data_IF_734497055515
#
_entry.id   IF_734497055515
#
_cell.length_a   1.000
_cell.length_b   1.000
_cell.length_c   1.000
_cell.angle_alpha   90.00
_cell.angle_beta   90.00
_cell.angle_gamma   90.00
#
_symmetry.space_group_name_H-M   'P 1'
#
loop_
_entity.id
_entity.type
_entity.pdbx_description
1 polymer ?
#
# COMPACT_ATOMS: atom_id res chain seq x y z
N UNK A 1 -16.30 6.30 6.70
CA UNK A 1 -16.79 5.74 5.84
C UNK A 1 -17.83 5.67 5.70
N UNK A 2 -18.57 5.52 4.60
CA UNK A 2 -20.09 5.55 4.37
C UNK A 2 -21.29 3.90 5.28
N UNK A 3 -20.30 3.29 5.14
CA UNK A 3 -21.27 2.01 5.89
C UNK A 3 -21.15 2.08 7.58
N UNK A 4 -20.44 3.51 8.04
CA UNK A 4 -20.29 3.14 9.56
C UNK A 4 -22.48 3.33 9.83
N UNK A 5 -22.73 4.50 9.23
CA UNK A 5 -23.74 4.65 9.63
C UNK A 5 -25.13 3.34 9.25
N UNK A 6 -24.90 2.45 8.71
CA UNK A 6 -25.62 1.31 8.44
C UNK A 6 -25.41 -0.20 9.30
N UNK A 7 -23.81 0.41 9.34
CA UNK A 7 -23.21 -1.12 10.20
C UNK A 7 -23.67 -0.99 11.23
N UNK A 8 -24.73 -1.30 12.28
CA UNK A 8 -24.65 -1.48 13.36
C UNK A 8 -23.89 -2.24 14.26
N UNK A 9 -23.29 -3.33 13.99
CA UNK A 9 -21.99 -3.73 14.30
C UNK A 9 -20.68 -3.13 15.16
N UNK A 10 -20.39 -2.42 13.89
CA UNK A 10 -19.43 -1.42 13.97
C UNK A 10 -19.42 -0.18 14.94
N UNK A 11 -21.08 0.44 14.57
CA UNK A 11 -21.23 1.72 15.88
C UNK A 11 -20.98 1.05 17.22
N UNK A 12 -21.74 -0.53 17.89
CA UNK A 12 -21.89 -0.92 18.38
C UNK A 12 -20.22 -1.37 19.16
N UNK A 13 -19.53 -1.85 18.44
CA UNK A 13 -17.82 -1.87 18.91
C UNK A 13 -17.23 -0.20 19.02
N UNK A 14 -17.74 0.78 18.19
CA UNK A 14 -17.01 1.82 18.57
C UNK A 14 -17.54 2.00 20.39
N UNK A 15 -18.94 2.41 20.46
CA UNK A 15 -18.91 2.86 21.42
C UNK A 15 -18.85 2.15 22.64
N UNK A 16 -18.68 0.82 22.65
CA UNK A 16 -18.16 -0.33 24.05
C UNK A 16 -16.89 0.76 24.43
N UNK A 17 -17.06 0.02 25.83
CA UNK A 17 -16.52 1.21 27.01
C UNK A 17 -14.96 0.93 27.03
N UNK A 18 -14.80 -0.57 26.47
CA UNK A 18 -13.11 -1.02 26.21
C UNK A 18 -12.55 -0.27 24.72
N UNK A 19 -13.57 -0.45 23.93
CA UNK A 19 -13.04 0.80 22.76
C UNK A 19 -12.56 2.10 23.02
N UNK A 20 -13.75 2.42 23.63
CA UNK A 20 -13.62 4.09 23.82
C UNK A 20 -12.36 4.29 24.84
N UNK A 21 -11.65 3.61 25.56
CA UNK A 21 -10.63 3.48 26.47
C UNK A 21 -9.52 3.04 26.29
N UNK A 22 -9.79 1.97 24.74
CA UNK A 22 -8.19 1.99 24.43
C UNK A 22 -8.32 3.14 22.99
N UNK A 23 -8.97 3.96 22.65
CA UNK A 23 -9.04 4.81 21.39
C UNK A 23 -8.60 6.02 22.19
N UNK A 24 -9.09 6.58 23.61
CA UNK A 24 -8.40 7.47 24.32
C UNK A 24 -7.22 7.81 24.71
N UNK A 25 -6.67 6.26 25.12
CA UNK A 25 -5.30 6.10 25.28
C UNK A 25 -4.47 6.12 24.46
N UNK A 26 -4.66 5.69 23.11
CA UNK A 26 -3.92 5.83 21.94
C UNK A 26 -3.81 7.19 21.52
N UNK A 27 -5.03 8.10 21.74
CA UNK A 27 -4.98 9.43 21.38
C UNK A 27 -3.77 10.13 22.88
N UNK A 28 -4.25 9.85 23.76
CA UNK A 28 -3.45 10.91 24.62
C UNK A 28 -1.99 10.70 24.52
N UNK A 29 -1.26 9.06 24.26
CA UNK A 29 -0.02 9.27 23.90
C UNK A 29 0.63 10.09 23.13
N UNK A 30 2.06 10.35 23.98
CA UNK A 30 2.65 11.45 23.09
C UNK A 30 3.28 10.82 22.17
N UNK A 31 3.86 9.64 22.23
CA UNK A 31 4.29 9.13 20.36
C UNK A 31 3.35 7.58 19.89
N UNK A 32 3.43 7.95 18.78
CA UNK A 32 2.50 6.60 18.01
C UNK A 32 2.59 5.12 18.13
N UNK A 33 1.92 4.70 18.75
CA UNK A 33 1.51 2.83 18.49
C UNK A 33 1.04 2.44 17.36
N UNK A 34 1.77 2.80 16.63
CA UNK A 34 1.16 2.02 15.23
C UNK A 34 0.27 0.78 15.37
N UNK A 35 1.25 -0.15 15.86
CA UNK A 35 0.11 -1.52 16.27
C UNK A 35 -0.48 -1.65 16.50
N UNK A 36 -0.85 -0.68 17.64
CA UNK A 36 -2.08 -0.98 18.29
C UNK A 36 -3.24 0.24 17.89
N UNK A 37 -2.87 1.48 17.19
CA UNK A 37 -3.53 2.01 16.24
C UNK A 37 -3.67 1.89 14.78
N UNK A 38 -3.64 -0.19 14.74
CA UNK A 38 -3.58 -0.48 13.26
C UNK A 38 -4.69 -1.65 13.56
N UNK A 39 -4.50 -2.22 14.41
CA UNK A 39 -5.22 -3.06 15.60
C UNK A 39 -6.71 -2.56 15.80
N UNK A 40 -7.10 -1.21 16.47
CA UNK A 40 -7.72 -0.67 16.65
C UNK A 40 -8.71 -0.50 15.27
N UNK A 41 -8.31 0.19 14.33
CA UNK A 41 -8.73 0.47 13.18
C UNK A 41 -9.43 -0.72 12.80
N UNK A 42 -8.14 -1.66 12.59
CA UNK A 42 -8.67 -2.77 11.41
C UNK A 42 -9.97 -3.71 11.93
N UNK A 43 -10.11 -3.73 13.67
CA UNK A 43 -11.38 -4.33 14.10
C UNK A 43 -12.92 -4.08 12.98
N UNK A 44 -13.04 -2.25 13.53
CA UNK A 44 -13.49 -1.51 12.67
C UNK A 44 -14.35 -1.44 11.22
N UNK A 45 -12.68 -1.83 10.56
CA UNK A 45 -12.71 -1.50 8.96
C UNK A 45 -13.41 -3.10 8.56
N UNK A 46 -12.81 -3.95 9.26
CA UNK A 46 -13.83 -5.59 8.98
C UNK A 46 -14.84 -5.85 8.98
N UNK A 47 -15.94 -4.97 10.34
CA UNK A 47 -17.10 -5.00 10.18
C UNK A 47 -17.25 -4.13 8.95
N UNK A 48 -17.10 -2.62 8.91
CA UNK A 48 -17.49 -2.09 7.77
C UNK A 48 -17.04 -2.54 5.89
N UNK A 49 -16.10 -3.31 5.84
CA UNK A 49 -15.80 -4.47 4.78
C UNK A 49 -17.26 -5.33 4.68
N UNK A 50 -17.28 -5.99 5.55
CA UNK A 50 -18.19 -7.10 5.64
C UNK A 50 -19.86 -6.41 5.00
N UNK A 51 -20.48 -5.15 6.01
CA UNK A 51 -21.42 -4.43 5.47
C UNK A 51 -20.96 -3.99 4.07
N UNK A 52 -20.41 -3.40 3.88
CA UNK A 52 -19.83 -2.91 1.75
C UNK A 52 -20.51 -4.21 1.46
N UNK A 53 -19.71 -5.43 1.48
CA UNK A 53 -19.91 -6.28 0.64
C UNK A 53 -21.24 -6.81 0.53
N UNK A 54 -21.73 -6.99 1.38
CA UNK A 54 -23.56 -7.32 1.87
C UNK A 54 -24.61 -6.34 1.57
N UNK A 55 -24.25 -5.12 1.32
CA UNK A 55 -24.69 -4.29 0.54
C UNK A 55 -24.62 -3.42 -0.81
N UNK A 56 -23.57 -3.77 -1.53
CA UNK A 56 -22.49 -2.81 -2.27
C UNK A 56 -22.27 -3.76 -3.50
N UNK A 57 -21.25 -4.48 -3.20
CA UNK A 57 -19.91 -5.28 -3.38
C UNK A 57 -20.53 -5.90 -4.86
N UNK A 58 -21.99 -6.58 -5.24
CA UNK A 58 -22.21 -7.28 -6.47
C UNK A 58 -23.17 -6.56 -6.71
N UNK A 59 -24.24 -5.80 -5.76
CA UNK A 59 -25.24 -4.70 -6.10
C UNK A 59 -25.61 -3.79 -7.00
N UNK A 60 -26.36 -3.18 -7.81
CA UNK A 60 -26.49 -2.09 -8.70
C UNK A 60 -26.49 -0.92 -7.85
N UNK A 61 -26.26 -0.80 -6.90
CA UNK A 61 -25.70 0.68 -6.00
C UNK A 61 -25.04 1.42 -6.80
N UNK A 62 -25.27 2.94 -6.73
CA UNK A 62 -24.17 3.66 -6.82
C UNK A 62 -22.62 3.27 -6.57
N UNK A 63 -23.04 2.89 -5.26
CA UNK A 63 -21.15 2.52 -4.46
C UNK A 63 -20.71 1.08 -4.88
N UNK A 64 -21.05 0.14 -5.13
CA UNK A 64 -20.70 -0.71 -5.96
C UNK A 64 -20.53 -0.78 -6.96
N UNK A 65 -21.10 0.03 -8.32
CA UNK A 65 -20.57 0.57 -9.57
C UNK A 65 -19.60 1.37 -9.32
N UNK A 66 -19.39 2.16 -8.33
CA UNK A 66 -18.23 2.68 -8.57
C UNK A 66 -16.63 2.05 -7.73
N UNK A 67 -16.85 1.15 -6.86
CA UNK A 67 -15.83 0.11 -6.65
C UNK A 67 -16.23 -0.59 -7.56
N UNK A 68 -16.59 -1.40 -8.35
CA UNK A 68 -16.59 -2.09 -9.75
C UNK A 68 -15.46 -1.17 -10.99
N UNK A 69 -16.01 -0.01 -11.01
CA UNK A 69 -14.90 0.71 -12.00
C UNK A 69 -13.41 0.81 -11.32
N UNK A 70 -13.33 1.11 -10.33
CA UNK A 70 -12.18 0.85 -9.40
C UNK A 70 -11.11 -0.09 -9.48
N UNK A 71 -11.51 -1.68 -9.34
CA UNK A 71 -11.28 -2.49 -9.43
C UNK A 71 -10.85 -2.52 -11.05
N UNK A 72 -11.81 -2.41 -11.95
CA UNK A 72 -11.38 -2.51 -13.23
C UNK A 72 -10.30 -1.31 -13.83
N UNK A 73 -10.39 -0.03 -13.06
CA UNK A 73 -9.08 1.14 -13.62
C UNK A 73 -7.81 0.51 -12.63
N UNK A 74 -7.96 -0.21 -11.80
CA UNK A 74 -6.84 -0.65 -10.69
C UNK A 74 -6.18 -1.85 -11.32
N UNK A 75 -6.88 -2.95 -12.28
CA UNK A 75 -6.49 -3.76 -12.98
C UNK A 75 -5.70 -5.19 -11.89
N UNK A 76 -4.86 -5.18 -12.78
CA UNK A 76 -3.58 -6.49 -11.96
C UNK A 76 -2.59 -5.74 -11.58
N UNK A 77 -2.14 -4.85 -11.03
CA UNK A 77 -1.76 -3.83 -10.02
C UNK A 77 -2.18 -3.45 -8.62
N UNK A 78 -3.72 -3.16 -8.74
CA UNK A 78 -4.55 -3.43 -7.58
C UNK A 78 -4.56 -5.20 -6.95
N UNK A 79 -4.97 -5.82 -7.90
CA UNK A 79 -5.14 -7.39 -7.34
C UNK A 79 -3.93 -7.59 -6.61
N UNK A 80 -3.22 -7.62 -7.71
CA UNK A 80 -1.78 -8.41 -6.79
C UNK A 80 -1.06 -7.57 -5.75
N UNK A 81 -1.02 -6.10 -5.41
CA UNK A 81 -0.90 -5.55 -4.14
C UNK A 81 -2.03 -5.99 -3.28
N UNK A 82 -3.36 -6.43 -3.14
CA UNK A 82 -4.01 -6.71 -2.44
C UNK A 82 -4.17 -8.44 -1.81
N UNK A 83 -3.96 -9.33 -3.04
CA UNK A 83 -3.57 -10.76 -2.56
C UNK A 83 -2.23 -10.77 -1.78
N UNK A 84 -0.50 -9.83 -2.38
CA UNK A 84 0.29 -10.12 -1.52
C UNK A 84 0.36 -9.21 0.28
N UNK A 85 -1.06 -8.69 0.33
CA UNK A 85 -1.29 -7.92 1.68
C UNK A 85 -1.71 -9.12 2.61
N UNK A 86 -2.80 -9.94 1.91
CA UNK A 86 -3.40 -11.20 1.79
C UNK A 86 -2.59 -12.48 2.39
N UNK A 87 -1.45 -12.63 1.70
CA UNK A 87 -0.79 -13.84 1.67
C UNK A 87 0.20 -13.47 2.66
N UNK A 88 0.80 -11.82 3.30
CA UNK A 88 1.31 -11.56 4.33
C UNK A 88 0.93 -12.08 5.52
N UNK A 89 -0.29 -11.88 5.77
CA UNK A 89 -1.46 -11.60 6.93
C UNK A 89 -1.46 -13.25 7.10
N UNK A 90 -1.46 -14.49 5.69
CA UNK A 90 -1.77 -15.78 6.39
C UNK A 90 -0.32 -16.48 6.47
N UNK A 91 0.78 -15.60 5.77
CA UNK A 91 1.99 -16.20 6.09
C UNK A 91 3.23 -16.22 6.74
N UNK A 92 2.94 -14.95 7.23
CA UNK A 92 3.96 -14.67 7.92
C UNK A 92 3.33 -13.40 9.22
N UNK A 93 2.51 -14.19 10.14
CA UNK A 93 1.77 -13.48 10.94
C UNK A 93 2.53 -12.35 12.14
N UNK A 94 3.79 -12.57 12.06
CA UNK A 94 4.46 -11.93 13.11
C UNK A 94 5.14 -10.48 12.29
N UNK A 95 5.05 -9.48 12.91
CA UNK A 95 5.71 -8.22 12.58
C UNK A 95 7.29 -8.06 12.59
N UNK A 96 7.86 -7.50 11.15
CA UNK A 96 9.19 -8.16 11.10
C UNK A 96 9.50 -9.05 10.67
N UNK A 97 9.02 -10.04 10.49
CA UNK A 97 9.22 -11.28 9.10
C UNK A 97 9.69 -10.95 8.25
N UNK A 98 10.97 -11.14 7.57
CA UNK A 98 11.30 -11.23 5.99
C UNK A 98 9.75 -11.55 5.02
N UNK A 99 9.66 -10.62 4.39
CA UNK A 99 8.43 -10.95 3.55
C UNK A 99 8.53 -11.69 2.14
N UNK A 100 8.11 -11.27 0.89
CA UNK A 100 8.00 -12.61 0.08
C UNK A 100 8.73 -13.59 0.04
N UNK A 101 10.53 -13.16 -0.33
CA UNK A 101 11.27 -13.85 -0.33
C UNK A 101 11.35 -14.98 1.28
N UNK A 102 10.86 -15.53 2.15
CA UNK A 102 11.05 -16.31 2.85
C UNK A 102 9.39 -17.35 2.71
N UNK A 103 8.47 -16.93 1.94
CA UNK A 103 7.29 -17.62 1.65
C UNK A 103 7.71 -18.78 1.26
N UNK A 104 7.21 -20.15 0.94
CA UNK A 104 7.37 -21.02 0.29
C UNK A 104 7.19 -20.57 -1.38
N UNK A 105 8.19 -21.42 -1.94
CA UNK A 105 8.41 -20.99 -3.74
C UNK A 105 7.33 -20.81 -4.30
N UNK A 106 6.45 -21.76 -4.04
CA UNK A 106 5.27 -21.43 -5.05
C UNK A 106 4.18 -20.54 -4.53
N UNK A 107 4.29 -19.25 -3.51
CA UNK A 107 3.51 -18.27 -3.58
C UNK A 107 4.83 -17.08 -3.57
N UNK A 108 6.02 -16.92 -4.09
CA UNK A 108 6.92 -15.75 -4.61
C UNK A 108 6.53 -15.56 -5.97
N UNK A 109 5.47 -15.76 -6.73
CA UNK A 109 5.37 -14.97 -8.20
C UNK A 109 4.15 -15.00 -8.04
N UNK A 110 3.07 -13.63 -8.74
CA UNK A 110 1.89 -13.16 -8.74
C UNK A 110 1.43 -14.25 -9.68
N UNK A 111 1.75 -14.81 -10.21
CA UNK A 111 1.10 -15.38 -11.57
C UNK A 111 1.20 -17.19 -11.51
N UNK A 112 1.80 -17.76 -10.32
CA UNK A 112 2.09 -18.86 -10.14
C UNK A 112 0.87 -19.66 -9.90
N UNK A 113 0.68 -20.76 -9.91
CA UNK A 113 -1.00 -21.53 -9.72
C UNK A 113 -1.94 -21.38 -8.47
N UNK A 114 -0.69 -21.85 -7.43
CA UNK A 114 -0.84 -22.14 -5.89
C UNK A 114 -1.42 -20.13 -5.66
N UNK A 115 -0.61 -18.91 -6.06
CA UNK A 115 -1.32 -18.03 -5.77
C UNK A 115 -2.94 -17.21 -6.50
N UNK A 116 -3.07 -18.27 -7.53
CA UNK A 116 -4.41 -18.17 -8.45
C UNK A 116 -5.37 -18.69 -7.53
N UNK A 117 -4.89 -20.18 -7.35
CA UNK A 117 -5.65 -21.13 -5.65
C UNK A 117 -6.00 -19.70 -4.58
N UNK A 118 -4.68 -19.36 -4.34
CA UNK A 118 -5.09 -18.56 -3.02
C UNK A 118 -6.04 -17.50 -2.70
N UNK A 119 -6.26 -17.13 -4.37
CA UNK A 119 -6.94 -15.61 -4.70
C UNK A 119 -8.87 -16.32 -3.93
N UNK A 120 -9.04 -17.20 -5.20
CA UNK A 120 -10.12 -18.09 -4.61
C UNK A 120 -10.47 -19.03 -3.11
N UNK A 121 -9.92 -19.15 -2.77
CA UNK A 121 -9.97 -19.64 -1.79
C UNK A 121 -10.29 -18.74 -0.02
N UNK A 122 -9.40 -17.74 -0.19
CA UNK A 122 -9.44 -16.04 0.12
C UNK A 122 -9.83 -15.24 0.00
N UNK A 123 -10.94 -15.09 -1.17
CA UNK A 123 -11.26 -14.11 -1.95
C UNK A 123 -11.71 -12.83 -0.83
N UNK A 124 -12.38 -13.30 0.23
CA UNK A 124 -13.03 -12.07 1.17
C UNK A 124 -11.60 -11.13 1.81
N UNK A 125 -10.38 -11.88 2.07
CA UNK A 125 -9.25 -10.91 2.57
C UNK A 125 -8.63 -10.38 1.52
N UNK A 126 -8.88 -11.05 0.22
CA UNK A 126 -7.88 -10.40 -0.98
C UNK A 126 -8.83 -9.08 -1.28
N UNK A 127 -10.59 -9.01 -1.31
CA UNK A 127 -11.17 -8.53 -1.11
C UNK A 127 -10.87 -7.06 -0.46
N UNK A 128 -11.03 -7.60 1.03
CA UNK A 128 -10.70 -6.61 1.88
C UNK A 128 -9.73 -5.25 2.16
N UNK A 129 -8.80 -5.66 1.19
CA UNK A 129 -7.30 -5.20 0.84
C UNK A 129 -7.91 -4.42 -0.34
N UNK A 130 -8.71 -4.69 -1.12
CA UNK A 130 -8.98 -4.09 -2.39
C UNK A 130 -10.09 -2.92 -1.77
N UNK A 131 -10.92 -3.47 -1.24
CA UNK A 131 -11.81 -2.02 -0.64
C UNK A 131 -11.19 -1.26 -0.11
N UNK A 132 -10.03 -1.30 1.28
CA UNK A 132 -9.20 -0.73 1.89
C UNK A 132 -8.86 0.78 1.29
N UNK A 133 -8.51 0.12 -0.34
CA UNK A 133 -7.46 1.29 -1.43
C UNK A 133 -8.40 1.77 -2.41
N UNK A 134 -9.96 1.30 -2.60
CA UNK A 134 -11.04 1.56 -2.47
C UNK A 134 -11.69 2.97 -1.79
N UNK A 135 -11.28 2.83 -0.70
CA UNK A 135 -11.65 3.76 0.46
C UNK A 135 -10.87 5.06 0.59
N UNK A 136 -9.26 4.46 1.01
CA UNK A 136 -8.12 5.57 0.36
C UNK A 136 -8.44 6.57 -0.96
N UNK A 137 -8.75 5.83 -1.91
CA UNK A 137 -8.92 6.75 -3.31
C UNK A 137 -9.82 7.58 -3.14
N UNK A 138 -10.73 7.03 -2.45
CA UNK A 138 -11.89 8.29 -2.39
C UNK A 138 -11.66 9.18 -1.38
N UNK A 139 -11.03 8.93 -0.19
CA UNK A 139 -10.48 9.76 0.76
C UNK A 139 -9.72 10.97 0.10
N UNK A 140 -8.90 10.42 -0.33
CA UNK A 140 -7.82 11.26 -0.73
C UNK A 140 -8.66 11.92 -1.73
N UNK A 141 -9.23 11.40 -2.79
CA UNK A 141 -10.38 12.61 -3.89
C UNK A 141 -10.93 13.47 -3.19
N UNK A 142 -11.11 13.10 -1.92
CA UNK A 142 -12.50 14.18 -1.50
C UNK A 142 -11.22 15.25 -0.39
N UNK A 143 -10.39 14.85 -0.02
CA UNK A 143 -9.27 16.02 0.36
C UNK A 143 -8.57 16.76 -0.83
N UNK A 144 -8.44 16.35 -1.97
CA UNK A 144 -8.19 17.06 -2.89
C UNK A 144 -8.87 17.98 -3.68
N UNK A 145 -10.13 18.05 -3.00
CA UNK A 145 -11.30 18.73 -3.80
C UNK A 145 -11.82 19.58 -2.88
N UNK A 146 -11.53 19.35 -1.70
CA UNK A 146 -11.72 19.96 -0.38
C UNK A 146 -10.33 21.38 -0.31
N UNK A 147 -9.12 20.54 -0.97
CA UNK A 147 -7.68 21.79 -1.03
C UNK A 147 -7.74 22.84 -2.45
N UNK A 148 -8.54 22.14 -3.20
CA UNK A 148 -8.93 23.32 -4.54
C UNK A 148 -10.61 23.91 -3.83
N UNK A 149 -11.15 23.47 -3.83
CA UNK A 149 -12.57 24.11 -3.17
C UNK A 149 -11.85 25.82 -2.41
N UNK A 150 -10.97 25.48 -0.96
CA UNK A 150 -10.27 26.08 -0.39
C UNK A 150 -9.03 26.92 -1.42
N UNK A 151 -9.32 27.46 -2.74
CA UNK A 151 -8.34 28.30 -3.10
C UNK A 151 -6.66 28.15 -3.21
N UNK A 152 -6.58 26.36 -2.73
CA UNK A 152 -5.26 26.23 -3.05
C UNK A 152 -4.60 25.73 -4.26
N UNK A 153 -3.91 26.72 -4.82
CA UNK A 153 -3.82 26.37 -6.46
C UNK A 153 -2.68 24.86 -6.21
N UNK A 154 -2.02 24.41 -5.91
CA UNK A 154 -1.34 23.19 -5.59
C UNK A 154 -1.83 22.21 -5.31
N UNK A 155 -3.02 22.42 -4.30
CA UNK A 155 -3.74 21.56 -3.45
C UNK A 155 -2.30 20.27 -2.21
N UNK A 156 -3.07 19.39 -2.82
CA UNK A 156 -1.76 17.94 -2.44
C UNK A 156 -0.75 18.27 -2.77
N UNK A 157 0.30 18.47 -2.16
CA UNK A 157 1.60 18.10 -2.34
C UNK A 157 2.31 16.76 -1.85
N UNK A 158 2.57 15.73 -2.91
CA UNK A 158 2.89 14.76 -2.49
C UNK A 158 4.40 14.33 -2.08
N UNK A 159 4.69 13.31 -1.60
CA UNK A 159 6.47 13.07 -1.46
C UNK A 159 6.82 11.21 -2.47
N UNK A 160 7.13 11.60 -3.06
CA UNK A 160 7.79 10.12 -3.96
C UNK A 160 9.34 9.33 -3.74
N UNK A 161 9.07 8.43 -2.37
CA UNK A 161 10.09 7.99 -1.63
C UNK A 161 11.08 7.27 -3.18
N UNK A 162 12.41 7.53 -2.99
CA UNK A 162 13.11 6.70 -3.84
C UNK A 162 13.28 5.41 -4.05
N UNK A 163 13.14 4.20 -3.24
CA UNK A 163 12.61 3.18 -3.36
C UNK A 163 11.48 2.14 -2.47
N UNK A 164 11.75 1.23 -2.64
CA UNK A 164 10.97 -0.04 -2.45
C UNK A 164 11.72 -0.88 -1.27
N UNK A 165 10.71 -1.60 -0.66
CA UNK A 165 11.10 -2.77 0.41
C UNK A 165 11.40 -4.11 -0.65
N UNK A 166 12.91 -4.73 -0.33
CA UNK A 166 13.14 -6.16 -0.96
C UNK A 166 12.42 -7.25 -0.69
N UNK A 167 11.66 -7.45 0.06
CA UNK A 167 10.91 -7.85 0.65
C UNK A 167 8.78 -7.56 0.50
N UNK A 168 8.61 -6.17 -0.25
CA UNK A 168 7.55 -5.67 -0.18
C UNK A 168 6.98 -6.22 -1.22
N UNK A 169 5.46 -5.66 -1.67
CA UNK A 169 4.87 -5.61 -3.04
C UNK A 169 5.59 -5.54 -4.24
N UNK A 170 6.20 -4.42 -4.34
CA UNK A 170 6.65 -4.16 -5.06
C UNK A 170 7.85 -5.05 -6.18
N UNK A 171 8.41 -5.41 -5.17
CA UNK A 171 9.39 -6.65 -5.68
C UNK A 171 9.11 -7.98 -6.15
N UNK A 172 7.86 -8.24 -5.26
CA UNK A 172 7.10 -9.68 -5.23
C UNK A 172 6.28 -9.20 -6.90
N UNK A 173 5.47 -8.27 -7.20
CA UNK A 173 4.51 -7.98 -8.61
C UNK A 173 5.64 -7.78 -9.69
N UNK A 174 6.71 -6.97 -9.61
CA UNK A 174 7.82 -7.39 -10.76
C UNK A 174 8.94 -8.05 -10.24
N UNK A 175 9.10 -9.47 -10.64
CA UNK A 175 9.46 -10.18 -9.88
C UNK A 175 10.71 -10.02 -11.13
N UNK A 176 12.34 -9.96 -11.05
CA UNK A 176 13.56 -9.30 -11.81
C UNK A 176 13.47 -8.05 -11.98
N UNK A 177 12.42 -7.10 -11.91
CA UNK A 177 12.66 -5.58 -12.01
C UNK A 177 14.04 -5.38 -11.14
N UNK A 178 14.11 -5.97 -10.04
CA UNK A 178 15.25 -4.79 -9.19
C UNK A 178 16.43 -5.83 -8.79
N UNK A 179 17.88 -5.25 -8.59
CA UNK A 179 18.72 -5.67 -8.62
C UNK A 179 18.92 -6.25 -7.05
N UNK A 180 18.74 -7.81 -6.46
CA UNK A 180 18.23 -7.70 -5.16
C UNK A 180 19.66 -7.76 -4.68
N UNK A 181 20.70 -8.24 -5.19
CA UNK A 181 22.21 -8.51 -4.77
C UNK A 181 22.61 -6.84 -4.30
N UNK A 182 22.33 -5.99 -4.52
CA UNK A 182 23.05 -4.69 -4.24
C UNK A 182 21.38 -3.85 -3.31
N UNK A 183 22.33 -2.86 -2.86
CA UNK A 183 21.18 -1.67 -1.96
C UNK A 183 21.83 -0.38 -2.30
N UNK A 184 20.70 0.52 -2.56
CA UNK A 184 20.51 1.81 -2.61
C UNK A 184 21.36 2.46 -1.31
N UNK A 185 22.62 3.14 -1.58
CA UNK A 185 22.64 4.07 -0.63
C UNK A 185 23.35 5.06 -1.03
N UNK A 186 24.13 6.07 -0.24
CA UNK A 186 24.86 7.33 -0.05
C UNK A 186 26.48 7.47 -0.19
N UNK A 187 27.47 7.79 -1.05
CA UNK A 187 28.74 7.40 -0.42
C UNK A 187 28.85 8.16 0.43
N UNK A 188 30.41 8.28 0.87
CA UNK A 188 31.13 8.88 2.35
C UNK A 188 30.77 10.84 1.98
N UNK A 189 30.99 11.47 2.91
CA UNK A 189 31.03 13.08 1.94
C UNK A 189 31.20 13.58 3.62
N UNK A 190 31.37 14.47 3.59
CA UNK A 190 31.90 15.55 4.66
C UNK A 190 30.71 15.22 5.60
N UNK A 191 30.04 15.08 5.96
CA UNK A 191 29.00 15.00 7.04
C UNK A 191 28.58 13.74 7.48
N UNK A 192 28.73 12.27 6.53
CA UNK A 192 29.24 11.30 6.85
C UNK A 192 30.07 10.39 6.25
N UNK A 193 30.90 10.42 6.99
CA UNK A 193 32.22 9.87 6.57
C UNK A 193 32.12 8.31 6.06
N UNK A 194 31.45 7.41 6.53
CA UNK A 194 30.82 6.18 6.03
C UNK A 194 30.29 5.85 5.25
N UNK A 195 29.28 6.73 4.87
CA UNK A 195 28.67 6.78 3.68
C UNK A 195 27.40 6.30 4.16
N UNK A 196 26.05 6.13 3.60
CA UNK A 196 24.93 5.23 3.74
C UNK A 196 24.46 3.85 3.48
N UNK A 197 24.17 3.19 3.95
CA UNK A 197 22.97 2.22 3.52
C UNK A 197 21.93 2.73 3.34
N UNK A 198 20.79 2.18 2.65
CA UNK A 198 19.62 2.39 2.97
C UNK A 198 18.38 1.31 2.92
N UNK A 199 18.99 0.15 2.77
CA UNK A 199 18.14 -1.07 2.97
C UNK A 199 17.67 -1.67 2.23
N UNK A 200 17.48 -1.26 0.49
CA UNK A 200 16.24 -1.32 -0.65
C UNK A 200 17.18 -1.58 -1.32
N UNK A 201 17.08 -2.50 -2.32
CA UNK A 201 17.47 -2.80 -4.08
C UNK A 201 17.36 -1.79 -5.42
N UNK A 202 17.97 -1.64 -6.09
CA UNK A 202 17.92 -0.66 -6.68
C UNK A 202 17.06 -0.74 -7.46
N UNK A 203 16.30 -0.06 -8.85
CA UNK A 203 16.18 -0.73 -9.86
C UNK A 203 16.76 -1.03 -11.02
N UNK A 204 16.69 -2.17 -11.93
CA UNK A 204 18.09 -2.48 -12.78
C UNK A 204 17.02 -1.85 -14.41
N UNK A 205 18.13 -0.18 -14.31
CA UNK A 205 17.79 0.44 -15.80
C UNK A 205 17.50 -0.79 -16.61
N UNK A 206 18.13 -1.11 -16.91
CA UNK A 206 18.00 -2.10 -18.17
C UNK A 206 16.88 -2.46 -18.56
N UNK A 207 16.07 -3.63 -17.07
CA UNK A 207 15.50 -4.01 -17.31
C UNK A 207 14.06 -3.18 -17.19
N UNK A 208 14.06 -2.18 -16.24
CA UNK A 208 12.89 -1.09 -16.63
C UNK A 208 12.97 -0.06 -17.65
N UNK A 209 14.01 0.05 -18.78
CA UNK A 209 14.02 0.37 -20.11
C UNK A 209 13.00 -0.74 -21.18
N UNK A 210 13.48 -2.46 -20.41
CA UNK A 210 13.10 -3.94 -21.44
C UNK A 210 11.43 -3.60 -21.61
N UNK A 211 11.40 -3.24 -19.87
CA UNK A 211 9.91 -3.27 -19.52
C UNK A 211 8.92 -2.33 -20.17
N UNK A 212 9.77 -0.95 -20.62
CA UNK A 212 8.63 -0.29 -21.34
C UNK A 212 8.63 0.98 -20.37
N UNK A 213 9.37 1.08 -19.09
CA UNK A 213 8.85 1.48 -17.56
C UNK A 213 7.90 1.64 -17.59
N UNK A 214 7.50 0.89 -17.97
CA UNK A 214 5.77 -0.13 -16.75
C UNK A 214 5.86 0.59 -15.56
N UNK A 215 6.88 0.32 -14.55
CA UNK A 215 6.91 0.25 -13.31
C UNK A 215 6.79 1.54 -13.18
N UNK A 216 7.31 2.49 -13.45
CA UNK A 216 7.87 3.95 -12.89
C UNK A 216 6.55 4.72 -13.51
N UNK A 217 6.07 4.43 -15.19
CA UNK A 217 4.79 5.39 -15.87
C UNK A 217 3.57 5.09 -14.26
N UNK A 218 3.35 3.74 -14.01
CA UNK A 218 2.60 3.00 -12.64
C UNK A 218 3.01 4.01 -11.72
N UNK A 219 3.84 4.05 -11.09
CA UNK A 219 3.82 4.85 -10.02
C UNK A 219 3.50 6.29 -9.75
N UNK A 220 4.49 7.33 -11.10
CA UNK A 220 4.00 8.56 -11.35
C UNK A 220 2.27 8.80 -11.49
N UNK A 221 1.92 8.14 -12.53
CA UNK A 221 0.39 8.15 -12.63
C UNK A 221 -0.61 7.88 -11.17
N UNK A 222 0.12 6.82 -10.35
CA UNK A 222 -0.42 6.65 -9.20
C UNK A 222 -0.55 8.24 -8.04
N UNK A 223 1.16 8.27 -7.93
CA UNK A 223 1.51 9.60 -7.27
C UNK A 223 0.70 10.98 -7.77
N UNK A 224 0.56 11.33 -8.78
CA UNK A 224 -0.39 12.15 -9.11
C UNK A 224 -2.39 12.62 -9.23
N UNK A 225 -2.59 10.91 -8.98
CA UNK A 225 -3.93 10.93 -9.16
C UNK A 225 -4.85 11.85 -8.11
N UNK A 226 -4.66 12.16 -7.09
CA UNK A 226 -4.87 13.24 -6.26
C UNK A 226 -3.57 14.32 -5.88
N UNK A 227 -2.67 14.29 -6.49
CA UNK A 227 -1.94 15.65 -6.11
C UNK A 227 -1.33 16.34 -7.40
N UNK A 228 -1.30 17.99 -7.09
CA UNK A 228 -1.41 18.95 -7.81
C UNK A 228 0.31 18.90 -7.84
N UNK A 229 0.98 18.77 -7.42
CA UNK A 229 2.83 18.48 -6.91
C UNK A 229 3.15 17.36 -6.46
N UNK A 230 4.36 16.82 -6.90
CA UNK A 230 5.18 15.82 -6.26
C UNK A 230 6.72 15.84 -5.93
N UNK A 231 7.16 15.97 -4.87
CA UNK A 231 8.57 15.74 -4.09
C UNK A 231 8.99 14.22 -4.90
N UNK A 232 9.94 14.47 -5.91
CA UNK A 232 10.73 13.04 -6.19
C UNK A 232 11.46 12.95 -5.24
N UNK A 233 11.57 12.41 -3.96
CA UNK A 233 13.04 11.71 -3.24
C UNK A 233 14.18 11.59 -3.84
N UNK A 234 15.52 12.09 -3.48
CA UNK A 234 16.99 11.94 -4.35
C UNK A 234 16.58 11.94 -5.80
N UNK A 235 15.89 13.09 -6.29
CA UNK A 235 15.88 13.34 -7.87
C UNK A 235 17.41 12.74 -8.72
N UNK A 236 18.64 13.14 -8.47
CA UNK A 236 19.32 12.76 -8.79
C UNK A 236 19.50 11.04 -9.11
N UNK A 237 18.58 10.12 -8.62
CA UNK A 237 18.72 8.71 -8.39
C UNK A 237 18.15 8.77 -9.73
N UNK A 238 17.31 9.82 -10.95
CA UNK A 238 17.27 9.42 -12.28
C UNK A 238 18.09 9.33 -13.29
N UNK A 239 19.59 10.36 -12.65
CA UNK A 239 20.82 9.74 -13.17
C UNK A 239 21.22 8.74 -13.25
N UNK A 240 21.80 8.79 -11.80
CA UNK A 240 22.88 7.37 -11.03
C UNK A 240 22.21 7.21 -9.77
N UNK A 241 22.40 6.20 -8.83
CA UNK A 241 22.18 5.82 -7.56
C UNK A 241 23.92 5.13 -7.44
N UNK A 242 23.97 5.03 -6.30
CA UNK A 242 25.34 4.59 -5.37
C UNK A 242 24.40 3.07 -4.90
N UNK A 243 24.85 2.15 -5.62
CA UNK A 243 24.65 0.69 -4.99
C UNK A 243 25.53 -0.03 -4.36
N UNK A 244 25.48 -0.36 -3.20
CA UNK A 244 26.49 -1.35 -2.40
C UNK A 244 26.64 -2.79 -2.52
N UNK A 245 27.59 -3.46 -3.37
CA UNK A 245 26.98 -4.77 -3.28
C UNK A 245 27.04 -5.29 -1.99
N UNK A 246 26.41 -6.14 -1.61
CA UNK A 246 25.79 -6.79 -0.45
C UNK A 246 26.89 -8.06 0.19
N UNK A 247 28.51 -7.79 -0.54
CA UNK A 247 29.43 -9.10 0.05
C UNK A 247 30.35 -8.33 0.87
#
# INVERSE_FOLDING_TARGET
>A
MPELESCAPARERIASPEFSRALDRLRAATDLDYEQVMRTKQEVLALLHRSFAVQHREQPTPRGRAYQRYLERGGSALRDFATFLALAEHLSPTPGEPGWRRWPARYRSPDSAAVQRFRQEHRESVDFHRWLQFELDRQLSEAAGAARDSGLPIGIYADLAIGSSAGGSDSWAFPDLFAEAANVGAPPDDFAKGGQDWGFPPIDPHRLRAQSYAYWIQMLRASFAHAGALRIDHIMGLFRLRANSGL
#
